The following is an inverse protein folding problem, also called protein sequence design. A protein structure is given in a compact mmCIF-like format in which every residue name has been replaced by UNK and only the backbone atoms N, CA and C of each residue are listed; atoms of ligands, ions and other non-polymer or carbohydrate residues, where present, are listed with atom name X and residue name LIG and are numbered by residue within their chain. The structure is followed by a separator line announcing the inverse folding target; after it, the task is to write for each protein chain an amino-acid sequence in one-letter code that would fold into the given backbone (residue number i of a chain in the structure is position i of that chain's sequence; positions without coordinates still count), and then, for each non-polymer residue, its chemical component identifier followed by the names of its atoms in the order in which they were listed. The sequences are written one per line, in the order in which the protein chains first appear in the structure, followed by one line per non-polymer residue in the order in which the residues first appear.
data_IF_058933135951
#
_entry.id   IF_058933135951
#
_cell.length_a   1.000
_cell.length_b   1.000
_cell.length_c   1.000
_cell.angle_alpha   90.00
_cell.angle_beta   90.00
_cell.angle_gamma   90.00
#
_symmetry.space_group_name_H-M   'P 1'
#
loop_
_entity.id
_entity.type
_entity.pdbx_description
1 polymer ?
#
# COMPACT_ATOMS: atom_id res chain seq x y z
N UNK A 1 -5.65 7.47 4.26
CA UNK A 1 -4.13 8.20 4.58
C UNK A 1 -3.44 7.45 4.09
N UNK A 2 -2.08 8.25 3.99
CA UNK A 2 -1.03 7.90 3.23
C UNK A 2 0.19 7.02 4.07
N UNK A 3 0.17 8.40 5.38
CA UNK A 3 1.12 8.09 6.49
C UNK A 3 0.84 8.94 7.39
N UNK A 4 2.05 9.07 8.23
CA UNK A 4 1.75 9.79 9.45
C UNK A 4 2.88 10.87 9.74
N UNK A 5 3.03 11.45 10.00
CA UNK A 5 3.64 12.81 10.18
C UNK A 5 4.20 13.30 12.00
N UNK A 6 5.34 13.23 12.58
CA UNK A 6 5.33 13.16 13.83
C UNK A 6 6.27 14.26 13.59
N UNK A 7 6.26 15.64 14.37
CA UNK A 7 6.51 16.67 14.81
C UNK A 7 7.47 16.45 16.41
N UNK A 8 8.03 16.59 16.86
CA UNK A 8 9.06 16.94 17.86
C UNK A 8 9.20 17.94 18.24
N UNK A 9 8.63 18.33 19.00
CA UNK A 9 8.81 19.71 19.65
C UNK A 9 10.18 19.60 20.48
N UNK A 10 11.02 20.62 20.21
CA UNK A 10 12.14 21.04 21.57
C UNK A 10 12.05 20.75 22.86
N UNK A 11 12.51 19.41 23.06
CA UNK A 11 12.40 18.90 24.56
C UNK A 11 13.39 18.24 24.91
N UNK A 12 13.78 17.73 26.24
CA UNK A 12 14.75 17.49 27.11
C UNK A 12 14.05 16.21 27.41
N UNK A 13 14.52 15.01 26.79
CA UNK A 13 14.44 13.77 27.37
C UNK A 13 15.67 12.37 26.98
N UNK A 14 15.94 11.33 27.76
CA UNK A 14 16.26 10.59 27.06
C UNK A 14 15.64 9.17 27.60
N UNK A 15 15.88 8.52 26.37
CA UNK A 15 15.03 7.00 25.29
C UNK A 15 14.05 8.09 24.54
N UNK A 16 12.80 7.51 23.97
CA UNK A 16 11.93 8.12 23.11
C UNK A 16 11.98 8.07 22.20
N UNK A 17 13.33 7.53 21.16
CA UNK A 17 13.29 7.46 19.87
C UNK A 17 12.35 7.14 19.07
N UNK A 18 12.30 7.14 17.82
CA UNK A 18 11.27 6.79 16.93
C UNK A 18 11.91 5.97 16.35
N UNK A 19 11.59 4.45 16.03
CA UNK A 19 12.26 3.49 15.46
C UNK A 19 11.41 3.13 13.69
N UNK A 20 11.41 3.35 12.84
CA UNK A 20 10.49 2.95 11.75
C UNK A 20 11.47 1.76 10.99
N UNK A 21 10.59 0.79 10.72
CA UNK A 21 11.55 -0.09 9.95
C UNK A 21 10.35 0.24 8.24
N UNK A 22 11.64 0.05 7.32
CA UNK A 22 10.97 -0.40 5.99
C UNK A 22 11.66 -1.15 5.35
N UNK A 23 11.51 -2.00 4.09
CA UNK A 23 11.77 -2.65 3.25
C UNK A 23 12.96 -3.41 3.75
N UNK A 24 12.61 -4.59 5.16
CA UNK A 24 13.87 -4.77 5.85
C UNK A 24 14.94 -4.27 6.60
N UNK A 25 15.09 -2.90 6.02
CA UNK A 25 15.78 -1.75 7.21
C UNK A 25 15.27 -1.05 8.62
N UNK A 26 16.34 -0.71 9.67
CA UNK A 26 15.07 0.29 10.82
C UNK A 26 16.21 1.12 10.63
N UNK A 27 15.15 2.16 11.16
CA UNK A 27 15.88 3.61 10.90
C UNK A 27 15.76 3.90 12.68
N UNK A 28 16.19 4.96 13.72
CA UNK A 28 16.40 5.44 14.31
C UNK A 28 16.37 6.97 14.46
N UNK A 29 15.77 7.77 14.80
CA UNK A 29 15.14 9.26 14.84
C UNK A 29 15.04 9.48 16.54
N UNK A 30 16.25 10.38 17.02
CA UNK A 30 16.07 11.33 17.86
C UNK A 30 15.72 12.69 18.00
N UNK A 31 15.14 13.40 18.45
CA UNK A 31 14.57 14.55 18.83
C UNK A 31 15.14 15.24 19.51
N UNK A 32 15.37 16.41 19.09
CA UNK A 32 16.61 17.48 19.40
C UNK A 32 15.74 17.94 20.84
N UNK A 33 17.09 18.48 21.61
CA UNK A 33 16.73 19.45 22.79
C UNK A 33 16.02 20.91 22.65
N UNK A 34 16.43 21.12 21.04
CA UNK A 34 17.14 22.53 20.79
C UNK A 34 16.28 23.01 19.87
N UNK A 35 15.78 22.13 19.13
CA UNK A 35 15.34 22.01 17.26
C UNK A 35 13.99 20.99 17.54
N UNK A 36 13.28 21.79 16.32
CA UNK A 36 12.10 21.31 15.98
C UNK A 36 12.42 19.92 15.07
N UNK A 37 11.75 18.66 15.17
CA UNK A 37 12.53 17.14 14.42
C UNK A 37 10.95 17.14 13.95
N UNK A 38 11.09 16.48 12.86
CA UNK A 38 10.10 16.25 11.67
C UNK A 38 10.72 15.08 10.86
N UNK A 39 9.62 13.78 11.61
CA UNK A 39 10.00 12.86 10.38
C UNK A 39 8.36 11.86 9.81
N UNK A 40 8.54 11.68 8.58
CA UNK A 40 7.19 11.43 8.06
C UNK A 40 7.77 9.95 7.66
N UNK A 41 6.49 9.08 7.32
CA UNK A 41 6.65 7.63 7.49
C UNK A 41 5.53 7.49 6.42
N UNK A 42 5.55 6.52 5.62
CA UNK A 42 4.15 5.43 5.19
C UNK A 42 3.24 4.74 6.31
N UNK A 43 2.00 4.39 5.84
CA UNK A 43 1.30 3.87 7.55
C UNK A 43 1.28 2.18 7.43
N UNK A 44 2.07 1.77 6.04
CA UNK A 44 2.47 0.56 6.37
C UNK A 44 3.84 -0.33 6.89
N UNK A 45 4.59 1.49 7.79
CA UNK A 45 5.79 1.35 8.27
C UNK A 45 5.53 0.57 9.64
N UNK A 46 6.37 -0.69 9.99
CA UNK A 46 6.44 -0.60 11.00
C UNK A 46 7.05 0.21 11.93
N UNK A 47 6.51 0.83 13.18
CA UNK A 47 7.10 1.12 14.09
C UNK A 47 6.66 1.65 15.54
N UNK A 48 7.82 2.18 16.25
CA UNK A 48 7.69 2.33 17.95
C UNK A 48 8.44 2.93 18.64
N UNK A 49 8.07 3.92 19.26
CA UNK A 49 8.56 4.81 20.37
C UNK A 49 9.20 3.97 21.46
N UNK A 50 11.05 4.31 21.68
CA UNK A 50 11.18 3.12 22.61
C UNK A 50 10.79 4.08 24.30
N UNK A 51 10.79 3.56 25.33
CA UNK A 51 10.68 3.96 26.67
C UNK A 51 11.55 5.17 26.90
N UNK A 52 10.48 6.30 27.30
CA UNK A 52 11.36 7.45 27.88
C UNK A 52 11.84 7.42 29.17
N UNK A 53 13.29 7.37 29.03
CA UNK A 53 13.80 7.01 30.45
C UNK A 53 13.91 8.24 31.84
N UNK A 54 13.81 9.09 30.99
CA UNK A 54 14.08 10.87 31.81
C UNK A 54 13.59 11.86 30.90
N UNK A 55 12.70 12.94 31.74
CA UNK A 55 12.84 13.78 30.89
C UNK A 55 11.18 14.02 30.00
N UNK A 56 10.54 14.33 29.56
CA UNK A 56 9.13 14.82 28.78
C UNK A 56 9.77 14.91 27.33
N UNK A 57 8.99 14.12 26.14
CA UNK A 57 8.98 14.14 25.09
C UNK A 57 7.58 14.40 24.86
N UNK A 58 7.43 15.94 23.95
CA UNK A 58 6.21 16.22 23.51
C UNK A 58 6.17 16.54 22.11
N UNK A 59 5.33 15.95 21.52
CA UNK A 59 5.24 15.57 19.85
C UNK A 59 3.99 15.39 19.23
N UNK A 60 3.49 16.48 18.22
CA UNK A 60 2.11 16.44 17.20
C UNK A 60 2.25 15.51 16.58
N UNK A 61 1.25 14.47 16.24
CA UNK A 61 1.17 13.19 15.44
C UNK A 61 0.02 13.82 14.45
N UNK A 62 -0.14 14.28 13.14
CA UNK A 62 -0.40 13.97 11.86
C UNK A 62 -1.14 13.59 11.23
N UNK A 63 -2.17 12.39 10.92
CA UNK A 63 -2.74 12.06 9.77
C UNK A 63 -2.49 12.35 8.31
N UNK A 64 -0.98 12.09 7.43
CA UNK A 64 -1.05 12.38 6.09
C UNK A 64 -2.13 11.37 5.11
N UNK A 65 -3.01 12.90 4.55
CA UNK A 65 -4.23 12.42 3.99
C UNK A 65 -3.59 12.70 2.17
N UNK A 66 -3.34 11.76 1.31
CA UNK A 66 -3.38 12.18 0.40
C UNK A 66 -4.92 12.56 -0.79
N UNK A 67 -5.15 13.31 -1.13
CA UNK A 67 -6.34 14.19 -2.01
C UNK A 67 -5.84 13.35 -3.48
N UNK A 68 -6.64 12.43 -3.72
CA UNK A 68 -6.83 12.32 -5.36
C UNK A 68 -6.81 13.33 -5.96
N UNK A 69 -5.56 14.07 -6.84
CA UNK A 69 -5.83 14.78 -7.77
C UNK A 69 -6.62 13.94 -8.93
N UNK A 70 -7.69 15.34 -9.38
CA UNK A 70 -8.39 14.43 -10.65
C UNK A 70 -7.10 14.07 -11.85
N UNK A 71 -7.45 12.86 -12.24
CA UNK A 71 -6.48 12.20 -12.89
C UNK A 71 -6.20 13.23 -14.06
N UNK A 72 -4.95 13.64 -14.73
CA UNK A 72 -4.23 14.24 -15.23
C UNK A 72 -3.96 13.47 -16.80
N UNK A 73 -4.54 13.85 -17.44
CA UNK A 73 -5.33 13.51 -18.72
C UNK A 73 -4.03 13.00 -19.66
N UNK A 74 -3.43 12.20 -19.93
CA UNK A 74 -2.46 11.39 -20.77
C UNK A 74 -3.24 10.17 -20.21
N UNK A 75 -3.25 9.51 -21.28
CA UNK A 75 -3.75 7.78 -21.87
C UNK A 75 -3.67 7.22 -20.43
N UNK A 76 -4.70 7.38 -19.44
CA UNK A 76 -4.85 6.78 -18.58
C UNK A 76 -4.37 5.79 -17.97
N UNK A 77 -4.25 5.41 -16.49
CA UNK A 77 -3.80 3.90 -16.21
C UNK A 77 -4.84 3.06 -16.43
N UNK A 78 -6.12 3.07 -16.83
CA UNK A 78 -7.37 2.02 -16.57
C UNK A 78 -7.09 1.99 -18.08
N UNK A 79 -6.56 2.85 -19.50
CA UNK A 79 -6.67 2.03 -20.89
C UNK A 79 -5.29 1.40 -20.93
N UNK A 80 -4.31 1.62 -20.50
CA UNK A 80 -2.85 0.69 -20.02
C UNK A 80 -3.60 -0.68 -19.59
N UNK A 81 -4.28 -0.37 -18.43
CA UNK A 81 -4.63 -2.01 -17.55
C UNK A 81 -5.41 -2.27 -18.67
N UNK A 82 -6.43 -1.86 -19.34
CA UNK A 82 -7.27 -2.49 -19.85
C UNK A 82 -6.62 -3.45 -21.01
N UNK A 83 -5.28 -2.79 -21.77
CA UNK A 83 -5.00 -3.32 -22.99
C UNK A 83 -4.12 -3.95 -22.24
N UNK A 84 -3.06 -4.44 -21.21
CA UNK A 84 -2.58 -5.43 -20.46
C UNK A 84 -3.19 -6.46 -19.75
N UNK A 85 -4.66 -6.59 -19.91
CA UNK A 85 -5.40 -7.95 -19.10
C UNK A 85 -5.87 -7.92 -21.05
N UNK A 86 -6.67 -7.50 -21.89
CA UNK A 86 -6.12 -7.86 -22.74
C UNK A 86 -5.72 -8.84 -23.22
N UNK A 87 -4.02 -8.16 -23.41
CA UNK A 87 -2.70 -9.23 -23.71
C UNK A 87 -2.90 -10.53 -22.94
N UNK A 88 -3.17 -10.25 -21.52
CA UNK A 88 -3.21 -11.56 -20.93
C UNK A 88 -3.57 -12.67 -21.05
N UNK A 89 -4.81 -11.92 -21.59
CA UNK A 89 -6.03 -13.33 -21.52
C UNK A 89 -5.90 -13.67 -23.08
N UNK A 90 -5.21 -13.34 -23.97
CA UNK A 90 -5.26 -13.61 -25.50
C UNK A 90 -3.83 -14.56 -25.72
N UNK A 91 -2.79 -14.26 -24.79
CA UNK A 91 -1.76 -14.94 -25.43
C UNK A 91 -1.18 -16.03 -24.57
N UNK A 92 -0.88 -16.96 -25.16
CA UNK A 92 -0.80 -18.61 -24.35
C UNK A 92 0.47 -18.22 -23.10
N UNK A 93 -0.37 -18.57 -22.29
CA UNK A 93 0.97 -18.90 -21.01
C UNK A 93 2.05 -19.45 -21.51
N UNK A 94 3.21 -19.05 -20.84
CA UNK A 94 4.24 -19.39 -21.02
C UNK A 94 4.94 -20.29 -19.18
N UNK A 95 4.97 -21.85 -19.41
CA UNK A 95 6.00 -22.01 -18.08
C UNK A 95 6.85 -21.99 -17.93
N UNK A 96 7.01 -21.56 -16.36
CA UNK A 96 8.15 -21.24 -15.97
C UNK A 96 9.26 -22.59 -15.65
N UNK A 97 8.53 -23.47 -15.94
CA UNK A 97 9.25 -24.72 -16.01
C UNK A 97 8.47 -25.86 -16.91
N UNK A 98 9.20 -26.28 -18.26
CA UNK A 98 8.50 -27.20 -19.58
C UNK A 98 8.88 -26.35 -20.61
N UNK A 99 8.77 -26.75 -21.90
CA UNK A 99 9.03 -26.74 -22.93
C UNK A 99 7.47 -26.24 -24.12
N UNK A 100 6.06 -26.80 -23.22
CA UNK A 100 4.95 -26.26 -24.10
C UNK A 100 3.92 -24.90 -23.62
N UNK A 101 3.64 -24.28 -24.45
CA UNK A 101 3.13 -23.48 -24.30
C UNK A 101 1.74 -23.84 -23.81
N UNK A 102 0.83 -23.40 -22.62
CA UNK A 102 -0.39 -24.03 -22.16
C UNK A 102 -1.33 -23.00 -23.34
N UNK A 103 -2.33 -23.15 -23.08
CA UNK A 103 -3.46 -22.39 -23.84
C UNK A 103 -3.22 -20.79 -22.69
N UNK A 104 -4.23 -20.07 -23.64
CA UNK A 104 -4.44 -18.74 -22.69
C UNK A 104 -4.84 -18.81 -21.41
N UNK A 105 -4.91 -18.02 -20.63
CA UNK A 105 -5.07 -18.33 -19.01
C UNK A 105 -6.47 -17.92 -19.20
N UNK A 106 -7.16 -18.18 -18.35
CA UNK A 106 -8.87 -17.98 -18.10
C UNK A 106 -9.44 -17.04 -16.75
N UNK A 107 -8.06 -17.24 -15.69
CA UNK A 107 -7.96 -16.57 -14.80
C UNK A 107 -7.07 -15.47 -14.22
N UNK A 108 -7.21 -14.61 -14.19
CA UNK A 108 -6.02 -13.97 -13.63
C UNK A 108 -6.29 -13.65 -11.72
N UNK A 109 -4.95 -14.18 -10.69
CA UNK A 109 -5.30 -14.19 -9.45
C UNK A 109 -3.84 -12.83 -9.42
N UNK A 110 -4.73 -12.20 -8.50
CA UNK A 110 -3.71 -10.91 -7.92
C UNK A 110 -3.88 -10.89 -5.95
N UNK A 111 -2.38 -11.14 -6.04
CA UNK A 111 -2.08 -10.75 -4.58
C UNK A 111 -2.19 -9.50 -3.72
N UNK A 112 -3.12 -9.39 -2.51
CA UNK A 112 -3.47 -8.12 -2.42
C UNK A 112 -1.79 -7.98 -0.98
N UNK A 113 -1.53 -6.71 -1.17
CA UNK A 113 -0.67 -6.55 0.23
C UNK A 113 -0.94 -7.01 1.73
N UNK A 114 -2.01 -6.33 1.99
CA UNK A 114 -2.62 -6.37 3.47
C UNK A 114 -2.78 -7.81 3.65
N UNK A 115 -2.96 -8.12 4.85
CA UNK A 115 -3.37 -9.53 5.37
C UNK A 115 -4.69 -9.05 6.10
N UNK A 116 -5.65 -9.61 5.06
CA UNK A 116 -7.28 -9.37 5.48
C UNK A 116 -7.41 -11.09 6.36
N UNK A 117 -8.44 -10.36 7.15
CA UNK A 117 -9.38 -11.93 7.47
C UNK A 117 -10.45 -12.31 6.88
N UNK A 118 -11.09 -13.07 6.99
CA UNK A 118 -11.96 -13.81 5.86
C UNK A 118 -13.32 -13.11 5.51
N UNK A 119 -13.37 -12.56 6.98
CA UNK A 119 -14.69 -11.44 6.65
C UNK A 119 -14.56 -10.56 6.39
N UNK A 120 -13.35 -9.77 6.64
CA UNK A 120 -12.31 -8.54 6.16
C UNK A 120 -12.32 -8.30 4.80
N UNK A 121 -11.97 -9.65 4.20
CA UNK A 121 -12.02 -9.93 2.56
C UNK A 121 -13.36 -9.44 1.47
N UNK A 122 -13.35 -8.38 1.48
CA UNK A 122 -14.35 -8.27 0.34
C UNK A 122 -14.45 -6.73 -0.16
N UNK A 123 -15.03 -6.56 -1.88
CA UNK A 123 -14.41 -5.78 -2.58
C UNK A 123 -14.59 -4.22 -1.78
N UNK A 124 -15.56 -3.89 -0.83
CA UNK A 124 -15.69 -2.41 -0.13
C UNK A 124 -14.96 -2.23 0.98
N UNK A 125 -14.12 -3.25 1.33
CA UNK A 125 -13.60 -3.06 2.47
C UNK A 125 -12.23 -3.22 2.60
N UNK A 126 -11.51 -3.49 1.27
CA UNK A 126 -9.93 -3.39 0.87
C UNK A 126 -9.33 -1.77 1.52
N UNK A 127 -8.10 -1.96 1.97
CA UNK A 127 -7.72 -0.82 2.46
C UNK A 127 -6.72 -0.12 1.88
N UNK A 128 -5.92 1.02 1.79
CA UNK A 128 -4.97 1.57 0.88
C UNK A 128 -4.92 1.14 -0.42
N UNK A 129 -3.86 1.09 -0.97
CA UNK A 129 -2.73 0.38 -2.13
C UNK A 129 -3.71 -0.34 -2.58
N UNK A 130 -4.29 -1.64 -1.92
CA UNK A 130 -5.15 -2.74 -2.61
C UNK A 130 -6.59 -2.07 -2.68
N UNK A 131 -7.20 -1.20 -2.00
CA UNK A 131 -8.71 -0.81 -2.22
C UNK A 131 -8.24 -0.10 -3.86
N UNK A 132 -6.95 0.92 -4.09
CA UNK A 132 -6.89 1.48 -5.36
C UNK A 132 -6.80 0.37 -6.25
N UNK A 133 -5.99 -0.47 -6.38
CA UNK A 133 -5.09 -1.38 -7.46
C UNK A 133 -6.82 -2.30 -7.53
N UNK A 134 -7.43 -2.48 -6.75
CA UNK A 134 -8.70 -3.50 -7.02
C UNK A 134 -9.84 -2.49 -7.66
N UNK A 135 -9.72 -2.17 -7.69
CA UNK A 135 -10.91 -0.45 -8.20
C UNK A 135 -10.45 -0.68 -9.49
N UNK A 136 -9.02 -0.19 -9.87
CA UNK A 136 -8.67 -0.41 -10.87
C UNK A 136 -8.31 -1.39 -12.13
N UNK A 137 -8.62 -2.69 -11.22
CA UNK A 137 -8.34 -3.78 -12.17
C UNK A 137 -9.73 -4.23 -12.50
N UNK A 138 -10.93 -3.81 -11.62
CA UNK A 138 -12.20 -4.41 -12.23
C UNK A 138 -12.58 -2.82 -13.29
N UNK A 139 -12.33 -1.72 -12.68
CA UNK A 139 -12.75 -0.97 -14.22
C UNK A 139 -12.38 -1.13 -15.74
N UNK A 140 -11.05 -1.83 -15.51
CA UNK A 140 -9.67 -2.33 -16.58
C UNK A 140 -11.09 -3.50 -17.11
N UNK A 141 -11.41 -4.48 -16.67
CA UNK A 141 -12.23 -6.30 -17.01
C UNK A 141 -13.05 -5.25 -17.19
N UNK A 142 -14.26 -4.50 -16.74
CA UNK A 142 -15.26 -3.76 -17.29
C UNK A 142 -15.13 -3.53 -18.83
N UNK A 143 -13.70 -2.75 -18.99
CA UNK A 143 -14.01 -2.17 -20.18
C UNK A 143 -13.58 -3.16 -21.37
N UNK A 144 -12.79 -4.50 -20.87
CA UNK A 144 -12.25 -5.40 -21.73
C UNK A 144 -13.62 -6.52 -21.94
N UNK A 145 -14.55 -6.52 -21.18
CA UNK A 145 -15.23 -7.76 -21.30
C UNK A 145 -15.24 -8.66 -20.51
N UNK A 146 -14.28 -8.75 -19.26
CA UNK A 146 -13.87 -10.01 -18.70
C UNK A 146 -15.00 -10.10 -17.65
N UNK A 147 -15.50 -11.45 -17.45
CA UNK A 147 -16.54 -11.83 -16.21
C UNK A 147 -15.76 -12.07 -14.73
N UNK A 148 -16.55 -11.31 -14.06
CA UNK A 148 -16.36 -11.52 -12.76
C UNK A 148 -16.55 -12.85 -11.89
N UNK A 149 -15.35 -12.85 -11.03
CA UNK A 149 -15.81 -14.32 -10.10
C UNK A 149 -15.21 -13.67 -8.90
N UNK A 150 -16.65 -13.77 -7.46
CA UNK A 150 -16.08 -13.95 -6.42
C UNK A 150 -16.22 -14.87 -5.68
N UNK A 151 -15.40 -15.01 -4.82
CA UNK A 151 -14.92 -15.89 -3.70
C UNK A 151 -16.11 -15.69 -3.03
N UNK A 152 -17.11 -16.57 -3.25
CA UNK A 152 -18.01 -16.98 -2.00
C UNK A 152 -17.45 -17.54 -1.09
N UNK A 153 -18.44 -16.88 0.10
CA UNK A 153 -17.80 -17.84 1.04
C UNK A 153 -18.65 -19.41 1.28
N UNK A 154 -17.99 -20.25 1.44
CA UNK A 154 -18.32 -21.56 2.00
C UNK A 154 -18.72 -21.42 3.55
#
# INVERSE_FOLDING_TARGET
MVGTLVLSLPSAHTGGELVIGHAGQSRTYRASKTELSLVAFYADCPHEVTPVRSGYRVTLTFNLLAERGAPEQESGPLDDMAHCLEQHFDAPARPRYGGRHLDPPRRLVYLLDHEYTQRALGWDRLKGADAERAALLRAAADQGGARRYSPSPR
#
